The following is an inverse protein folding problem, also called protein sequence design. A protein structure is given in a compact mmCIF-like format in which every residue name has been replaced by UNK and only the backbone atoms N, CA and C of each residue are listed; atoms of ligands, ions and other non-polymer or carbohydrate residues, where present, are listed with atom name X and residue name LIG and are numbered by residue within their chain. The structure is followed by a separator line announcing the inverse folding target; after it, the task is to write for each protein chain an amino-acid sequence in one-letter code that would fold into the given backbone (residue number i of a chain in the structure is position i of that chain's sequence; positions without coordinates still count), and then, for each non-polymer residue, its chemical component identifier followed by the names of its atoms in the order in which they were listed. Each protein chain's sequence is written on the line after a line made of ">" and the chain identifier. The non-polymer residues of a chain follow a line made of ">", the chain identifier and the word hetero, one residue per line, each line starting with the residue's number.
data_IF_763564332345
#
_entry.id   IF_763564332345
#
_cell.length_a   1.000
_cell.length_b   1.000
_cell.length_c   1.000
_cell.angle_alpha   90.00
_cell.angle_beta   90.00
_cell.angle_gamma   90.00
#
_symmetry.space_group_name_H-M   'P 1'
#
loop_
_entity.id
_entity.type
_entity.pdbx_description
1 polymer ?
#
# COMPACT_ATOMS: atom_id res chain seq x y z
N UNK A 1 5.09 21.63 2.71
CA UNK A 1 5.32 21.11 4.02
C UNK A 1 6.44 21.02 4.30
N UNK A 2 6.72 21.45 6.30
CA UNK A 2 8.21 21.21 6.14
C UNK A 2 8.23 19.62 6.49
N UNK A 3 8.72 18.77 5.64
CA UNK A 3 8.89 17.21 5.97
C UNK A 3 10.05 17.14 7.65
N UNK A 4 9.19 16.24 8.09
CA UNK A 4 10.57 16.13 9.82
C UNK A 4 11.72 15.23 8.59
N UNK A 5 12.87 15.14 9.40
CA UNK A 5 13.66 14.58 9.25
C UNK A 5 13.66 13.24 9.80
N UNK A 6 12.75 13.28 10.28
CA UNK A 6 11.96 12.09 11.12
C UNK A 6 10.51 11.71 10.89
N UNK A 7 10.32 10.51 9.94
CA UNK A 7 9.10 10.49 9.51
C UNK A 7 8.14 9.66 10.52
N UNK A 8 8.98 8.55 11.34
CA UNK A 8 8.51 7.67 12.75
C UNK A 8 9.54 8.01 13.24
N UNK A 9 9.48 8.01 15.00
CA UNK A 9 10.38 8.04 16.32
C UNK A 9 10.96 6.18 15.98
N UNK A 10 12.06 5.83 15.84
CA UNK A 10 13.08 4.72 15.73
C UNK A 10 12.80 4.13 14.35
N UNK A 11 12.43 4.83 13.37
CA UNK A 11 12.91 4.65 11.99
C UNK A 11 14.15 5.19 11.15
N UNK A 12 15.07 4.49 10.25
CA UNK A 12 15.91 5.26 9.91
C UNK A 12 16.00 6.84 9.21
N UNK A 13 16.93 7.39 9.05
CA UNK A 13 16.52 8.69 7.98
C UNK A 13 16.79 7.91 6.62
N UNK A 14 16.77 8.95 5.51
CA UNK A 14 16.70 9.01 3.96
C UNK A 14 18.25 8.52 3.82
N UNK A 15 18.66 7.78 3.09
CA UNK A 15 19.74 7.38 3.08
C UNK A 15 20.61 6.43 3.90
N UNK A 16 20.00 6.33 4.97
CA UNK A 16 20.41 5.18 5.65
C UNK A 16 20.30 3.39 5.56
N UNK A 17 19.39 3.22 4.38
CA UNK A 17 19.17 1.88 4.37
C UNK A 17 19.39 1.91 2.92
N UNK A 18 18.94 1.21 2.00
CA UNK A 18 18.79 0.91 0.34
C UNK A 18 16.76 0.33 0.34
N UNK A 19 16.56 0.93 -0.88
CA UNK A 19 15.37 0.37 -1.27
C UNK A 19 15.10 -0.51 -2.29
N UNK A 20 14.67 -2.00 -1.50
CA UNK A 20 14.67 -3.06 -2.62
C UNK A 20 13.27 -3.25 -3.00
N UNK A 21 13.25 -3.00 -4.50
CA UNK A 21 12.37 -2.72 -5.32
C UNK A 21 11.55 -4.28 -5.70
N UNK A 22 10.76 -5.19 -5.25
CA UNK A 22 9.96 -6.22 -5.79
C UNK A 22 10.19 -6.08 -7.79
N UNK A 23 10.82 -7.56 -8.40
CA UNK A 23 10.59 -7.76 -9.96
C UNK A 23 8.88 -7.80 -10.06
N UNK A 24 8.24 -7.08 -11.13
CA UNK A 24 7.06 -7.49 -12.26
C UNK A 24 7.03 -7.85 -13.48
N UNK A 25 6.68 -8.71 -13.41
CA UNK A 25 6.87 -9.46 -14.96
C UNK A 25 5.66 -8.91 -15.96
N UNK A 26 6.47 -8.68 -16.95
CA UNK A 26 5.14 -7.83 -17.88
C UNK A 26 4.24 -8.99 -18.80
N UNK A 27 2.61 -8.18 -18.76
CA UNK A 27 2.03 -9.45 -19.08
C UNK A 27 2.22 -9.15 -20.81
N UNK A 28 1.57 -10.46 -20.61
CA UNK A 28 1.59 -11.24 -22.00
C UNK A 28 1.44 -10.16 -23.58
N UNK A 29 0.37 -9.64 -22.87
CA UNK A 29 -0.63 -8.71 -24.05
C UNK A 29 0.29 -8.01 -24.19
N UNK A 30 1.51 -7.55 -23.98
CA UNK A 30 1.72 -6.30 -24.19
C UNK A 30 3.46 -6.72 -24.95
N UNK A 31 4.47 -7.29 -24.54
CA UNK A 31 5.29 -8.03 -25.62
C UNK A 31 5.24 -7.48 -26.89
N UNK A 32 3.68 -7.98 -27.60
CA UNK A 32 3.98 -7.71 -29.14
C UNK A 32 3.69 -6.07 -29.55
N UNK A 33 3.95 -4.63 -28.83
CA UNK A 33 3.65 -3.88 -28.35
C UNK A 33 5.22 -3.31 -28.45
N UNK A 34 6.15 -4.17 -28.23
CA UNK A 34 7.52 -3.66 -28.00
C UNK A 34 8.58 -4.39 -29.36
N UNK A 35 7.86 -5.44 -29.74
CA UNK A 35 8.31 -6.34 -30.62
C UNK A 35 9.33 -7.51 -29.78
N UNK A 36 8.92 -7.74 -28.36
CA UNK A 36 9.71 -8.31 -27.19
C UNK A 36 9.43 -10.06 -27.04
N UNK A 37 10.20 -11.29 -26.87
CA UNK A 37 9.74 -12.45 -26.97
C UNK A 37 8.56 -12.52 -26.10
N UNK A 38 7.55 -13.69 -26.01
CA UNK A 38 6.64 -13.24 -24.50
C UNK A 38 7.18 -14.41 -23.56
N UNK A 39 8.52 -15.01 -23.80
CA UNK A 39 8.97 -15.79 -22.85
C UNK A 39 10.23 -14.89 -22.08
N UNK A 40 10.38 -13.79 -22.97
CA UNK A 40 11.18 -12.56 -22.14
C UNK A 40 10.89 -12.30 -20.61
N UNK A 41 11.89 -12.47 -19.54
CA UNK A 41 11.76 -11.72 -18.42
C UNK A 41 12.09 -10.06 -18.50
N UNK A 42 11.36 -9.09 -19.38
CA UNK A 42 11.78 -7.88 -18.93
C UNK A 42 11.07 -6.69 -17.91
N UNK A 43 11.87 -6.08 -17.47
CA UNK A 43 11.81 -5.45 -16.00
C UNK A 43 11.03 -4.31 -16.90
N UNK A 44 9.76 -4.03 -15.78
CA UNK A 44 9.63 -2.36 -16.11
C UNK A 44 10.09 -1.62 -15.05
N UNK A 45 11.01 -0.52 -15.92
CA UNK A 45 11.58 0.71 -14.84
C UNK A 45 10.71 1.50 -14.47
N UNK A 46 9.58 1.90 -15.04
CA UNK A 46 8.96 3.12 -14.42
C UNK A 46 7.03 2.44 -15.61
N UNK A 47 7.10 1.68 -16.66
CA UNK A 47 5.77 1.48 -16.77
C UNK A 47 5.02 0.09 -15.97
N UNK A 48 4.18 0.15 -15.30
CA UNK A 48 2.66 -0.35 -14.65
C UNK A 48 3.17 -1.50 -13.37
N UNK A 49 3.90 -0.42 -12.61
CA UNK A 49 4.26 -0.18 -11.41
C UNK A 49 2.45 -0.19 -10.86
N UNK A 50 1.97 -0.69 -9.87
CA UNK A 50 1.14 -0.94 -9.40
C UNK A 50 0.69 0.39 -8.44
N UNK A 51 -0.13 1.40 -7.90
CA UNK A 51 -0.39 2.41 -7.10
C UNK A 51 0.75 3.32 -6.40
N UNK A 52 1.10 2.91 -5.36
CA UNK A 52 2.01 3.06 -4.62
C UNK A 52 3.82 2.90 -4.80
N UNK A 53 4.04 1.98 -5.68
CA UNK A 53 5.33 1.78 -5.46
C UNK A 53 5.68 2.52 -7.26
N UNK A 54 4.84 3.29 -7.75
CA UNK A 54 4.59 4.11 -9.16
C UNK A 54 4.77 5.31 -8.49
N UNK A 55 3.90 5.54 -7.39
CA UNK A 55 4.36 7.16 -6.71
C UNK A 55 5.64 7.30 -6.12
N UNK A 56 6.79 6.20 -5.53
CA UNK A 56 7.87 6.42 -5.04
C UNK A 56 9.19 6.36 -6.14
N UNK A 57 8.58 6.13 -7.63
CA UNK A 57 9.88 6.15 -8.64
C UNK A 57 9.00 7.43 -9.27
N UNK A 58 7.91 7.82 -9.35
CA UNK A 58 7.43 9.33 -9.73
C UNK A 58 8.06 9.93 -9.39
N UNK A 59 8.14 10.63 -8.05
CA UNK A 59 9.10 11.14 -7.22
C UNK A 59 10.50 11.32 -7.64
N UNK A 60 11.02 10.49 -8.52
CA UNK A 60 12.68 10.47 -8.50
C UNK A 60 12.86 11.18 -10.00
N UNK A 61 11.55 11.55 -11.17
CA UNK A 61 11.97 12.18 -12.52
C UNK A 61 11.90 13.40 -12.16
N UNK A 62 12.47 13.77 -12.89
CA UNK A 62 13.16 14.81 -13.00
C UNK A 62 12.01 16.26 -13.17
N UNK A 63 11.43 16.28 -13.44
CA UNK A 63 9.80 17.03 -13.27
C UNK A 63 8.98 16.67 -11.96
N UNK A 64 9.64 15.83 -11.32
CA UNK A 64 8.97 16.11 -9.73
C UNK A 64 9.92 16.16 -8.63
N UNK A 65 11.02 16.09 -9.08
CA UNK A 65 12.47 16.21 -7.89
C UNK A 65 12.20 17.81 -7.10
N UNK A 66 11.07 18.49 -7.70
CA UNK A 66 10.94 20.22 -6.80
C UNK A 66 9.63 19.90 -6.54
N UNK A 67 8.57 19.42 -6.32
CA UNK A 67 7.54 18.80 -5.82
C UNK A 67 7.56 19.06 -4.34
N UNK A 68 7.51 19.62 -3.68
CA UNK A 68 7.19 19.82 -2.30
C UNK A 68 6.33 18.97 -1.57
N UNK A 69 5.37 18.21 -2.18
CA UNK A 69 4.34 17.02 -1.40
C UNK A 69 4.82 15.47 -1.79
N UNK A 70 5.98 15.75 -2.57
CA UNK A 70 6.59 14.25 -2.56
C UNK A 70 8.42 14.21 -1.77
N UNK A 71 8.40 12.97 -1.34
CA UNK A 71 9.92 13.02 -0.75
C UNK A 71 10.77 12.11 -1.84
N UNK A 72 11.60 12.78 -1.96
CA UNK A 72 12.66 12.25 -3.21
C UNK A 72 13.53 11.70 -2.48
N UNK A 73 14.39 10.55 -3.20
CA UNK A 73 15.65 10.00 -2.60
C UNK A 73 16.54 9.87 -3.79
N UNK A 74 17.83 9.64 -2.75
CA UNK A 74 18.84 9.14 -4.17
C UNK A 74 18.73 8.13 -4.76
N UNK A 75 19.04 8.36 -6.22
CA UNK A 75 18.69 7.19 -6.97
C UNK A 75 19.49 6.03 -6.63
N UNK A 76 20.66 5.88 -6.04
CA UNK A 76 21.42 5.12 -5.81
C UNK A 76 20.49 4.23 -4.40
N UNK A 77 19.95 4.63 -4.03
CA UNK A 77 18.95 4.20 -3.21
C UNK A 77 17.84 2.89 -3.19
N UNK A 78 18.00 3.04 -4.41
CA UNK A 78 16.74 1.87 -5.33
C UNK A 78 17.87 0.52 -5.80
N UNK A 79 17.38 -0.65 -5.59
CA UNK A 79 18.38 -1.31 -5.79
C UNK A 79 17.03 -2.65 -6.01
N UNK A 80 17.39 -3.15 -7.73
CA UNK A 80 16.19 -4.19 -8.44
C UNK A 80 16.78 -5.19 -8.48
N UNK A 81 15.99 -5.95 -8.05
CA UNK A 81 16.30 -7.84 -9.02
C UNK A 81 16.32 -8.52 -7.98
N UNK A 82 17.08 -9.90 -7.59
CA UNK A 82 17.08 -11.07 -6.82
C UNK A 82 18.34 -10.94 -5.93
N UNK A 83 18.15 -10.12 -4.78
CA UNK A 83 19.48 -9.63 -3.96
C UNK A 83 19.46 -10.60 -2.38
N UNK A 84 18.39 -11.33 -2.73
CA UNK A 84 18.40 -12.09 -1.81
C UNK A 84 19.42 -12.44 -0.35
N UNK A 85 20.95 -12.87 -1.38
CA UNK A 85 21.70 -13.10 -0.50
C UNK A 85 22.32 -11.86 0.67
N UNK A 86 22.47 -10.40 -0.59
CA UNK A 86 22.91 -9.65 -0.21
C UNK A 86 21.95 -9.11 1.13
N UNK A 87 20.53 -9.12 1.28
CA UNK A 87 19.74 -8.66 1.99
C UNK A 87 19.56 -9.64 3.49
N UNK A 88 19.65 -10.55 3.00
CA UNK A 88 19.96 -11.43 4.18
C UNK A 88 21.32 -11.54 4.88
N UNK A 89 22.25 -11.02 4.38
CA UNK A 89 23.63 -10.74 5.21
C UNK A 89 23.60 -9.53 5.87
N UNK A 90 22.93 -8.27 5.73
CA UNK A 90 22.37 -7.59 6.34
C UNK A 90 21.22 -6.94 6.15
N UNK A 91 20.38 -7.51 6.95
CA UNK A 91 18.88 -6.90 6.98
C UNK A 91 18.94 -6.10 7.36
N UNK A 92 19.33 -5.03 8.21
CA UNK A 92 19.19 -4.34 8.62
C UNK A 92 18.90 -2.64 7.88
N UNK A 93 20.04 -3.39 6.68
CA UNK A 93 20.41 -1.81 5.66
C UNK A 93 19.45 -1.83 4.44
N UNK A 94 18.53 -2.48 4.83
CA UNK A 94 17.27 -2.61 3.53
C UNK A 94 15.88 -2.43 3.84
N UNK A 95 15.75 -1.14 3.63
CA UNK A 95 13.98 -1.61 3.17
C UNK A 95 13.34 -1.80 1.85
N UNK A 96 12.51 -2.84 2.27
CA UNK A 96 11.69 -3.98 1.18
C UNK A 96 10.56 -3.64 0.73
N UNK A 97 10.03 -2.78 -0.40
CA UNK A 97 8.97 -2.56 -0.94
C UNK A 97 8.24 -3.07 -1.71
N UNK A 98 7.33 -4.16 -1.72
CA UNK A 98 6.64 -4.97 -2.37
C UNK A 98 4.64 -4.85 -2.06
N UNK A 99 4.44 -5.20 -3.71
CA UNK A 99 3.12 -5.25 -3.44
C UNK A 99 2.11 -6.78 -3.06
N UNK A 100 3.41 -7.71 -3.25
CA UNK A 100 3.10 -9.09 -2.73
C UNK A 100 3.72 -9.22 -1.64
N UNK A 101 3.47 -8.96 -0.18
CA UNK A 101 4.34 -9.48 1.06
C UNK A 101 4.28 -11.03 1.08
N UNK A 102 3.36 -11.92 0.60
CA UNK A 102 3.92 -13.47 1.04
C UNK A 102 4.59 -13.87 -0.02
N UNK A 103 4.61 -13.69 -1.27
CA UNK A 103 5.26 -14.17 -2.32
C UNK A 103 7.30 -13.58 -2.02
N UNK A 104 6.84 -12.24 -1.52
CA UNK A 104 8.71 -11.71 -0.98
C UNK A 104 8.95 -12.39 0.25
N UNK A 105 8.36 -12.49 1.38
CA UNK A 105 8.00 -13.40 2.65
C UNK A 105 8.71 -14.98 2.40
N UNK A 106 8.45 -15.31 1.09
CA UNK A 106 8.68 -16.61 1.00
C UNK A 106 10.54 -16.33 0.77
N UNK A 107 11.08 -15.56 -0.04
CA UNK A 107 12.56 -15.58 -0.20
C UNK A 107 13.17 -14.80 1.29
N UNK A 108 12.60 -14.35 1.96
CA UNK A 108 12.89 -14.02 3.19
C UNK A 108 13.87 -15.03 4.29
N UNK A 109 13.18 -16.73 4.20
CA UNK A 109 13.15 -17.64 5.21
C UNK A 109 14.67 -17.84 4.78
N UNK A 110 15.60 -18.12 5.53
CA UNK A 110 16.81 -18.38 5.24
C UNK A 110 17.37 -20.18 5.32
N UNK A 111 18.02 -20.44 4.20
CA UNK A 111 17.66 -21.91 4.34
C UNK A 111 18.19 -22.91 5.29
N UNK A 112 19.65 -22.18 5.73
CA UNK A 112 20.28 -22.48 7.24
C UNK A 112 18.85 -22.21 8.69
N UNK A 113 18.08 -22.13 8.25
CA UNK A 113 16.90 -22.08 9.42
C UNK A 113 16.95 -20.74 10.17
N UNK A 114 18.39 -20.12 10.09
CA UNK A 114 18.40 -18.52 11.08
C UNK A 114 17.05 -17.74 10.89
N UNK A 115 17.18 -17.13 12.11
CA UNK A 115 15.98 -16.07 12.26
C UNK A 115 16.39 -14.98 11.60
N UNK A 116 15.69 -13.98 10.93
CA UNK A 116 15.80 -12.62 10.63
C UNK A 116 15.02 -11.66 11.01
N UNK A 117 15.88 -10.77 11.59
CA UNK A 117 15.22 -9.68 12.32
C UNK A 117 13.95 -8.58 11.92
N UNK A 118 13.33 -8.03 11.67
CA UNK A 118 12.66 -7.38 10.90
C UNK A 118 11.07 -7.19 11.30
N UNK A 119 11.06 -5.65 10.54
CA UNK A 119 9.37 -5.04 10.81
C UNK A 119 8.73 -5.35 9.33
N UNK A 120 7.40 -5.98 9.45
CA UNK A 120 6.66 -5.97 8.03
C UNK A 120 5.92 -4.94 8.39
N UNK A 121 5.45 -4.12 7.44
CA UNK A 121 4.57 -2.84 7.73
C UNK A 121 2.99 -3.04 6.58
N UNK A 122 2.08 -3.10 7.34
CA UNK A 122 0.52 -3.21 6.65
C UNK A 122 0.08 -1.78 6.59
N UNK A 123 0.28 -1.46 5.30
CA UNK A 123 -0.28 0.05 4.71
C UNK A 123 -1.62 -0.26 4.20
N UNK A 124 -2.13 -1.32 3.57
CA UNK A 124 -3.10 -1.97 2.78
C UNK A 124 -4.31 -1.35 4.21
N UNK A 125 -5.53 -1.49 3.66
CA UNK A 125 -7.11 -1.66 4.14
C UNK A 125 -7.76 -3.07 4.71
N UNK A 126 -8.19 -2.83 5.47
CA UNK A 126 -8.67 -4.17 6.44
C UNK A 126 -9.60 -5.26 5.36
N UNK A 127 -9.12 -6.80 5.58
CA UNK A 127 -10.05 -7.62 4.26
C UNK A 127 -11.85 -7.10 4.89
N UNK A 128 -12.17 -7.22 3.55
CA UNK A 128 -13.84 -6.40 3.50
C UNK A 128 -14.50 -8.07 2.75
N UNK A 129 -13.95 -9.07 2.27
CA UNK A 129 -14.19 -9.44 1.75
C UNK A 129 -13.17 -11.45 1.60
N UNK A 130 -14.25 -12.26 1.81
CA UNK A 130 -13.93 -13.63 1.96
C UNK A 130 -12.47 -13.96 1.24
N UNK A 131 -12.02 -13.64 -0.11
CA UNK A 131 -11.07 -13.87 -0.63
C UNK A 131 -10.14 -13.28 -0.16
N UNK A 132 -9.92 -11.69 0.56
CA UNK A 132 -9.00 -11.16 0.98
C UNK A 132 -8.75 -11.74 2.59
N UNK A 133 -9.91 -11.92 2.88
CA UNK A 133 -9.27 -12.84 4.44
C UNK A 133 -8.51 -13.88 4.25
N UNK A 134 -8.79 -14.44 3.48
CA UNK A 134 -8.22 -15.67 2.76
C UNK A 134 -6.75 -15.61 2.86
N UNK A 135 -6.35 -14.52 1.61
CA UNK A 135 -5.29 -13.70 1.21
C UNK A 135 -4.35 -13.14 2.91
N UNK A 136 -5.52 -12.57 3.17
CA UNK A 136 -5.14 -12.08 4.72
C UNK A 136 -3.73 -12.72 5.54
N UNK A 137 -4.89 -13.86 5.96
CA UNK A 137 -4.37 -15.19 6.91
C UNK A 137 -3.14 -15.60 6.37
N UNK A 138 -3.19 -15.76 5.17
CA UNK A 138 -2.00 -16.51 4.57
C UNK A 138 -0.76 -15.49 4.30
N UNK A 139 -0.97 -14.29 4.52
CA UNK A 139 -0.13 -13.20 4.93
C UNK A 139 0.49 -13.05 6.18
N UNK A 140 -0.46 -13.56 7.31
CA UNK A 140 0.14 -13.68 8.71
C UNK A 140 0.62 -14.79 8.84
N UNK A 141 0.30 -15.59 8.14
CA UNK A 141 0.80 -16.84 8.49
C UNK A 141 2.52 -16.76 7.95
N UNK A 142 2.50 -16.27 6.67
CA UNK A 142 4.25 -15.93 6.45
C UNK A 142 4.98 -14.93 7.29
N UNK A 143 4.61 -14.12 8.05
CA UNK A 143 4.90 -12.73 9.10
C UNK A 143 5.38 -13.60 10.25
N UNK A 144 4.45 -14.69 10.49
CA UNK A 144 4.50 -15.29 11.80
C UNK A 144 5.87 -16.84 11.39
N UNK A 145 5.71 -17.58 10.63
CA UNK A 145 6.87 -18.05 9.69
C UNK A 145 8.18 -17.06 9.93
N UNK A 146 8.76 -16.16 9.65
CA UNK A 146 9.52 -15.24 9.58
C UNK A 146 9.54 -14.71 10.72
N UNK A 147 8.99 -14.52 11.79
CA UNK A 147 9.20 -14.13 13.16
C UNK A 147 9.50 -12.71 12.98
N UNK A 148 8.98 -12.13 12.06
CA UNK A 148 9.02 -10.41 11.87
C UNK A 148 7.04 -9.83 12.60
N UNK A 149 7.99 -8.53 13.34
CA UNK A 149 7.04 -7.91 13.76
C UNK A 149 5.86 -7.49 13.09
N UNK A 150 4.90 -7.49 13.31
CA UNK A 150 3.78 -6.74 12.59
C UNK A 150 3.51 -5.31 12.69
N UNK A 151 3.28 -4.30 11.94
CA UNK A 151 3.11 -2.97 12.45
C UNK A 151 1.81 -2.71 11.20
N UNK A 152 0.49 -2.01 12.20
CA UNK A 152 -0.30 -1.34 10.92
C UNK A 152 -0.07 0.28 10.33
N UNK A 153 -0.06 0.56 9.65
CA UNK A 153 0.52 1.90 8.97
C UNK A 153 -0.62 2.65 7.44
N UNK A 154 -1.67 1.77 8.17
CA UNK A 154 -3.52 2.17 7.05
C UNK A 154 -3.59 3.60 7.50
N UNK A 155 -3.88 4.34 6.56
CA UNK A 155 -4.63 5.68 6.33
C UNK A 155 -5.57 5.42 5.27
N UNK A 156 -6.76 5.43 5.85
CA UNK A 156 -8.49 5.13 4.93
C UNK A 156 -8.73 6.53 4.44
N UNK A 157 -8.96 6.27 3.27
CA UNK A 157 -9.53 7.25 2.52
C UNK A 157 -10.66 7.90 2.51
N UNK A 158 -11.41 7.13 3.50
CA UNK A 158 -12.79 7.60 3.99
C UNK A 158 -12.70 8.08 5.39
N UNK A 159 -13.83 9.10 5.49
CA UNK A 159 -14.00 9.86 7.20
C UNK A 159 -13.88 8.51 8.02
N UNK A 160 -13.86 8.63 9.31
CA UNK A 160 -14.35 7.69 10.72
C UNK A 160 -15.62 8.38 10.61
N UNK A 161 -16.47 7.46 11.53
CA UNK A 161 -18.02 7.08 11.94
C UNK A 161 -18.33 8.88 12.69
N UNK A 162 -16.97 9.03 13.62
CA UNK A 162 -17.59 10.06 14.46
C UNK A 162 -17.20 11.77 13.27
N UNK A 163 -16.39 11.98 12.65
CA UNK A 163 -15.87 12.90 11.83
C UNK A 163 -17.27 12.88 10.83
N UNK A 164 -18.30 11.76 10.19
CA UNK A 164 -19.26 11.69 9.84
C UNK A 164 -20.45 12.49 10.40
N UNK A 165 -20.37 11.84 11.44
CA UNK A 165 -21.91 12.04 13.01
C UNK A 165 -21.89 13.87 12.55
N UNK A 166 -19.87 14.33 13.12
CA UNK A 166 -19.31 15.74 13.25
C UNK A 166 -20.45 16.81 12.15
N UNK A 167 -19.70 15.85 10.92
CA UNK A 167 -20.35 16.91 9.36
C UNK A 167 -21.48 16.98 9.26
N UNK A 168 -22.43 15.76 9.62
CA UNK A 168 -23.53 16.06 8.84
C UNK A 168 -25.04 16.73 10.26
N UNK A 169 -24.09 16.74 11.79
CA UNK A 169 -24.58 17.79 12.26
C UNK A 169 -24.34 18.94 12.02
N UNK A 170 -23.23 19.68 11.45
CA UNK A 170 -22.66 20.73 11.16
C UNK A 170 -23.07 21.27 9.90
N UNK A 171 -23.33 20.29 8.97
CA UNK A 171 -24.43 20.73 7.95
C UNK A 171 -26.12 21.10 8.31
N UNK A 172 -26.48 20.58 9.70
CA UNK A 172 -27.81 20.75 9.87
C UNK A 172 -28.50 20.11 8.83
N UNK A 173 -28.66 18.85 8.20
CA UNK A 173 -29.48 18.12 7.19
C UNK A 173 -30.20 18.10 7.71
N UNK A 174 -31.52 18.43 6.81
CA UNK A 174 -33.06 18.01 6.55
C UNK A 174 -33.37 16.63 6.57
N UNK A 175 -32.25 15.83 5.10
CA UNK A 175 -32.32 14.79 4.61
C UNK A 175 -30.93 14.39 4.41
N UNK A 176 -30.80 13.06 5.03
CA UNK A 176 -29.13 12.56 4.79
C UNK A 176 -29.47 11.00 3.46
N UNK A 177 -29.45 11.00 2.30
CA UNK A 177 -29.12 10.37 1.31
C UNK A 177 -27.68 9.17 1.37
N UNK A 178 -27.50 8.65 2.37
CA UNK A 178 -26.56 7.17 2.22
C UNK A 178 -25.85 6.47 1.31
N UNK A 179 -25.07 7.41 0.99
CA UNK A 179 -24.63 5.92 -0.71
C UNK A 179 -23.34 5.60 -0.04
N UNK A 180 -23.01 4.63 -0.62
CA UNK A 180 -21.28 3.91 -0.52
C UNK A 180 -21.11 3.20 0.69
N UNK A 181 -22.24 3.15 1.02
CA UNK A 181 -21.81 2.48 2.43
C UNK A 181 -22.85 1.07 2.34
N UNK A 182 -22.14 -0.38 3.32
CA UNK A 182 -23.39 -1.54 3.37
C UNK A 182 -24.30 -1.47 5.02
N UNK A 183 -24.01 -0.01 5.74
CA UNK A 183 -24.78 -0.23 6.74
C UNK A 183 -25.48 1.37 6.73
N UNK A 184 -26.47 1.85 5.53
CA UNK A 184 -26.71 2.74 5.36
C UNK A 184 -28.06 3.00 6.92
N UNK A 185 -28.58 2.44 7.87
CA UNK A 185 -29.21 2.50 8.75
C UNK A 185 -28.40 3.13 10.18
N UNK A 186 -27.19 2.94 9.92
CA UNK A 186 -26.78 3.79 10.82
C UNK A 186 -26.73 5.23 11.19
N UNK A 187 -26.80 5.73 9.60
CA UNK A 187 -27.19 7.00 9.99
C UNK A 187 -28.69 7.16 10.68
N UNK A 188 -29.17 6.53 10.82
CA UNK A 188 -30.48 7.59 11.61
C UNK A 188 -29.62 7.31 13.11
N UNK A 189 -28.99 7.15 13.72
CA UNK A 189 -28.79 7.43 14.93
C UNK A 189 -28.03 9.12 14.91
N UNK A 190 -27.99 9.65 14.00
CA UNK A 190 -27.18 10.97 13.60
C UNK A 190 -28.33 12.16 13.32
N UNK A 191 -29.38 11.34 12.84
CA UNK A 191 -30.37 12.87 11.95
C UNK A 191 -30.96 12.30 11.93
N UNK A 192 -32.84 13.32 11.84
CA UNK A 192 -34.20 13.19 12.05
C UNK A 192 -34.64 12.69 10.97
N UNK A 193 -33.88 12.58 9.54
CA UNK A 193 -34.33 11.96 8.29
C UNK A 193 -33.41 10.99 7.11
N UNK A 194 -33.71 10.13 6.89
CA UNK A 194 -32.40 9.24 5.94
C UNK A 194 -33.60 8.88 4.95
N UNK A 195 -33.18 9.35 3.77
CA UNK A 195 -33.69 7.88 2.56
C UNK A 195 -32.28 7.16 1.97
N UNK A 196 -32.88 5.67 1.82
CA UNK A 196 -32.10 5.08 1.34
C UNK A 196 -32.67 4.55 -0.33
N UNK A 197 -31.70 4.99 -0.59
CA UNK A 197 -32.08 4.74 -2.42
C UNK A 197 -31.91 2.98 -3.04
N UNK A 198 -32.76 3.04 -3.62
CA UNK A 198 -32.03 1.48 -4.66
C UNK A 198 -31.90 1.95 -5.85
N UNK A 199 -31.01 1.26 -6.51
CA UNK A 199 -30.33 1.24 -7.88
C UNK A 199 -30.93 1.78 -9.00
N UNK A 200 -31.01 2.97 -9.60
CA UNK A 200 -32.00 3.42 -10.93
C UNK A 200 -33.38 4.31 -10.03
N UNK A 201 -33.36 4.24 -8.99
CA UNK A 201 -34.07 5.27 -8.35
C UNK A 201 -34.05 6.85 -9.00
N UNK A 202 -35.19 7.27 -9.34
CA UNK A 202 -34.98 9.05 -9.37
C UNK A 202 -35.85 9.42 -8.02
N UNK A 203 -34.66 10.74 -6.99
CA UNK A 203 -35.18 11.14 -6.12
C UNK A 203 -35.57 12.77 -6.67
N UNK A 204 -36.95 13.13 -6.37
CA UNK A 204 -37.06 14.39 -6.65
C UNK A 204 -37.06 15.33 -5.42
N UNK A 205 -36.77 16.46 -5.53
CA UNK A 205 -36.95 17.80 -4.51
C UNK A 205 -37.87 18.39 -4.12
#
# INVERSE_FOLDING_TARGET
>A
MNYPDILCPGLPATGEFKIALSRLKLNASRYGKYGLPQDLYAESYIDYRQAHEGKLLVAQRDKQKDNPDLICMPDESFIWGPLREEILRDPGSYLLYTSSGAHTLLHFLPADGRSVPGTYIYGKAEPFKEEMELSFRRLMKWIELCELKLEYAHTSGHMYQQDIERLVSEIDAKLVIPIHTEHPELFKNWVSEIRVPHTGESIKQ
#
